data_IF_453961137310
#
_entry.id   IF_453961137310
#
_cell.length_a   1.000
_cell.length_b   1.000
_cell.length_c   1.000
_cell.angle_alpha   90.00
_cell.angle_beta   90.00
_cell.angle_gamma   90.00
#
_symmetry.space_group_name_H-M   'P 1'
#
loop_
_entity.id
_entity.type
_entity.pdbx_description
1 polymer ?
#
# COMPACT_ATOMS: atom_id res chain seq x y z
N UNK A 1 5.44 -9.50 12.01
CA UNK A 1 5.16 -9.80 10.83
C UNK A 1 5.06 -8.53 10.11
N UNK A 2 5.57 -7.89 9.30
CA UNK A 2 5.57 -6.73 8.36
C UNK A 2 4.82 -6.62 6.90
N UNK A 3 3.52 -6.51 6.72
CA UNK A 3 2.28 -7.60 5.90
C UNK A 3 2.62 -5.89 5.12
N UNK A 4 2.57 -5.91 3.61
CA UNK A 4 1.91 -5.38 2.64
C UNK A 4 0.86 -5.40 2.34
N UNK A 5 -0.42 -4.79 2.28
CA UNK A 5 -2.07 -5.44 1.45
C UNK A 5 -2.40 -4.23 0.45
N UNK A 6 -2.81 -4.67 -0.15
CA UNK A 6 -3.18 -3.89 -1.72
C UNK A 6 -4.66 -4.63 -1.87
N UNK A 7 -5.70 -3.52 -2.13
CA UNK A 7 -7.05 -3.53 -2.72
C UNK A 7 -6.84 -3.12 -3.67
N UNK A 8 -7.71 -3.13 -4.63
CA UNK A 8 -8.55 -2.68 -5.86
C UNK A 8 -9.70 -2.91 -6.01
N UNK A 9 -10.71 -2.18 -6.71
CA UNK A 9 -11.94 -2.48 -7.20
C UNK A 9 -12.19 -1.33 -8.41
N UNK A 10 -13.57 -1.32 -9.01
CA UNK A 10 -13.50 -1.02 -10.15
C UNK A 10 -13.21 0.61 -10.06
N UNK A 11 -13.39 1.36 -8.72
CA UNK A 11 -13.49 2.67 -8.75
C UNK A 11 -12.61 3.57 -7.68
N UNK A 12 -11.36 2.09 -7.41
CA UNK A 12 -10.29 2.69 -6.12
C UNK A 12 -9.87 1.81 -5.75
N UNK A 13 -8.46 1.99 -5.45
CA UNK A 13 -7.39 1.09 -4.84
C UNK A 13 -6.76 1.93 -3.36
N UNK A 14 -6.33 0.68 -2.91
CA UNK A 14 -5.83 1.00 -1.52
C UNK A 14 -4.51 0.35 -1.29
N UNK A 15 -3.88 0.84 -0.42
CA UNK A 15 -2.55 0.55 -0.03
C UNK A 15 -2.35 0.55 1.32
N UNK A 16 -1.84 -0.64 1.94
CA UNK A 16 -1.66 -0.26 3.94
C UNK A 16 -0.51 -1.19 3.86
N UNK A 17 0.29 -0.59 4.87
CA UNK A 17 1.10 -1.27 5.63
C UNK A 17 0.78 -1.56 7.06
N UNK A 18 0.98 -2.86 7.40
CA UNK A 18 0.96 -3.00 8.81
C UNK A 18 1.76 -3.77 9.64
N UNK A 19 2.00 -3.47 10.70
CA UNK A 19 3.50 -4.17 11.56
C UNK A 19 2.58 -5.18 12.84
N UNK A 20 3.00 -6.42 13.02
CA UNK A 20 1.78 -6.67 14.21
C UNK A 20 0.55 -6.88 14.90
N UNK A 21 -0.27 -6.08 13.61
CA UNK A 21 -1.56 -5.74 13.81
C UNK A 21 -1.58 -4.01 14.17
N UNK A 22 -0.38 -3.26 13.84
CA UNK A 22 -0.57 -2.03 13.62
C UNK A 22 -0.12 -0.80 12.33
N UNK A 23 -1.18 -0.42 12.01
CA UNK A 23 -1.13 0.01 10.90
C UNK A 23 -0.52 1.48 10.67
N UNK A 24 0.77 1.13 9.75
CA UNK A 24 1.84 2.00 9.65
C UNK A 24 1.53 3.21 8.65
N UNK A 25 1.15 2.66 7.73
CA UNK A 25 0.90 4.04 6.67
C UNK A 25 -0.65 3.10 5.59
N UNK A 26 -1.42 4.00 5.49
CA UNK A 26 -2.63 3.78 4.33
C UNK A 26 -2.50 4.94 3.31
N UNK A 27 -2.80 4.02 2.43
CA UNK A 27 -3.36 5.20 1.38
C UNK A 27 -4.75 5.10 0.09
N UNK A 28 -5.23 5.75 -0.16
CA UNK A 28 -6.45 5.42 -0.50
C UNK A 28 -6.98 6.68 -1.38
N UNK A 29 -7.33 6.09 -2.48
CA UNK A 29 -7.40 6.91 -3.73
C UNK A 29 -8.70 6.07 -4.87
N UNK A 30 -9.47 7.13 -5.14
CA UNK A 30 -10.99 6.96 -5.90
C UNK A 30 -10.07 7.55 -7.33
N UNK A 31 -10.63 5.91 -8.14
CA UNK A 31 -10.13 6.60 -9.74
C UNK A 31 -11.04 5.83 -10.33
N UNK A 32 -10.97 5.95 -12.16
CA UNK A 32 -12.02 5.63 -12.21
C UNK A 32 -11.23 4.49 -13.77
N UNK A 33 -10.02 4.14 -13.70
CA UNK A 33 -9.07 4.04 -14.79
C UNK A 33 -7.83 4.40 -14.25
N UNK A 34 -6.69 3.71 -14.60
CA UNK A 34 -5.44 3.82 -14.74
C UNK A 34 -4.88 3.40 -12.74
N UNK A 35 -5.56 2.11 -12.57
CA UNK A 35 -5.12 1.50 -11.57
C UNK A 35 -3.77 0.94 -11.48
N UNK A 36 -3.14 0.47 -12.23
CA UNK A 36 -2.10 -0.41 -12.33
C UNK A 36 -1.21 0.88 -12.33
N UNK A 37 -1.23 1.99 -13.70
CA UNK A 37 -0.21 2.90 -13.51
C UNK A 37 -0.29 3.38 -11.92
N UNK A 38 -0.54 3.62 -11.46
CA UNK A 38 -1.03 4.67 -9.73
C UNK A 38 -0.81 3.77 -8.82
N UNK A 39 -0.98 2.23 -9.23
CA UNK A 39 -0.42 1.21 -7.66
C UNK A 39 0.79 1.59 -7.23
N UNK A 40 1.86 0.99 -8.18
CA UNK A 40 3.38 1.71 -8.02
C UNK A 40 3.96 2.59 -7.24
N UNK A 41 3.50 3.81 -8.23
CA UNK A 41 3.62 4.82 -6.37
C UNK A 41 2.96 5.09 -6.04
N UNK A 42 2.27 4.04 -4.98
CA UNK A 42 1.58 4.15 -3.83
C UNK A 42 1.56 3.51 -3.01
N UNK A 43 2.61 2.56 -3.43
CA UNK A 43 3.20 1.69 -3.01
C UNK A 43 4.40 1.97 -2.56
N UNK A 44 5.24 2.89 -3.19
CA UNK A 44 6.35 3.40 -2.99
C UNK A 44 6.05 4.60 -1.98
N UNK A 45 4.79 4.78 -2.31
CA UNK A 45 4.48 6.49 -1.22
C UNK A 45 4.05 5.81 -0.05
N UNK A 46 3.74 5.08 0.55
CA UNK A 46 3.15 3.75 1.63
C UNK A 46 4.66 3.36 2.63
N UNK A 47 5.28 2.75 1.52
CA UNK A 47 6.79 2.81 2.26
C UNK A 47 7.04 3.78 2.55
N UNK A 48 7.58 5.00 2.04
CA UNK A 48 7.93 6.18 2.54
C UNK A 48 7.40 6.66 3.91
N UNK A 49 6.25 6.60 3.97
CA UNK A 49 5.36 7.16 5.09
C UNK A 49 5.35 6.33 6.48
N UNK A 50 5.74 4.68 5.86
CA UNK A 50 6.06 4.07 7.28
C UNK A 50 7.32 4.27 7.53
N UNK A 51 7.99 4.35 6.76
CA UNK A 51 9.81 4.19 6.69
C UNK A 51 10.19 3.00 6.93
N UNK A 52 9.78 2.02 6.08
CA UNK A 52 10.52 0.84 6.01
C UNK A 52 11.20 0.46 4.75
N UNK A 53 11.98 -0.65 4.59
CA UNK A 53 12.62 -1.09 3.32
C UNK A 53 11.38 -1.93 2.98
N UNK A 54 11.48 -2.38 1.85
CA UNK A 54 11.09 -3.29 1.38
C UNK A 54 11.34 -4.26 1.25
N UNK A 55 12.55 -4.38 1.90
CA UNK A 55 13.53 -6.07 2.17
C UNK A 55 12.73 -6.82 3.20
N UNK A 56 11.95 -5.86 4.12
CA UNK A 56 11.48 -5.57 5.67
C UNK A 56 10.01 -6.69 5.43
N UNK A 57 9.42 -6.13 4.60
CA UNK A 57 7.81 -6.66 4.31
C UNK A 57 7.97 -7.92 4.17
N UNK A 58 7.42 -8.99 4.96
CA UNK A 58 7.40 -10.38 5.24
C UNK A 58 6.27 -11.02 4.29
N UNK A 59 5.27 -10.30 3.91
CA UNK A 59 3.66 -11.06 3.59
C UNK A 59 3.45 -9.79 2.61
N UNK A 60 2.65 -10.24 1.14
CA UNK A 60 1.89 -9.15 0.31
C UNK A 60 0.80 -9.67 0.82
#
# INVERSE_FOLDING_TARGET
MLVLGIDTSLDACSVAIVRDGETLAHLHETMTRGQAERLAPMVREAQQHAAIAFADIDRL
#
